data_IF_703099668261
#
_entry.id   IF_703099668261
#
_cell.length_a   1.000
_cell.length_b   1.000
_cell.length_c   1.000
_cell.angle_alpha   90.00
_cell.angle_beta   90.00
_cell.angle_gamma   90.00
#
_symmetry.space_group_name_H-M   'P 1'
#
loop_
_entity.id
_entity.type
_entity.pdbx_description
1 polymer ?
#
# COMPACT_ATOMS: atom_id res chain seq x y z
N UNK A 1 -10.25 -11.51 2.05
CA UNK A 1 -9.34 -11.43 1.22
C UNK A 1 -7.83 -11.60 1.25
N UNK A 2 -7.54 -11.15 2.53
CA UNK A 2 -6.43 -11.83 2.71
C UNK A 2 -6.16 -12.59 3.31
N UNK A 3 -7.37 -13.56 3.48
CA UNK A 3 -7.11 -14.79 3.94
C UNK A 3 -7.78 -16.19 2.78
N UNK A 4 -8.58 -15.74 2.17
CA UNK A 4 -8.99 -16.51 1.12
C UNK A 4 -8.27 -16.60 -0.23
N UNK A 5 -7.76 -15.15 -0.11
CA UNK A 5 -7.09 -15.08 -1.52
C UNK A 5 -8.00 -14.71 -2.48
N UNK A 6 -9.32 -14.47 -1.78
CA UNK A 6 -10.58 -13.80 -3.21
C UNK A 6 -10.96 -13.15 -2.85
N UNK A 7 -11.70 -12.62 -3.27
CA UNK A 7 -12.74 -11.09 -3.04
C UNK A 7 -12.76 -10.16 -4.35
N UNK A 8 -12.79 -8.66 -4.03
CA UNK A 8 -12.71 -7.84 -5.20
C UNK A 8 -11.73 -7.51 -6.03
N UNK A 9 -10.38 -8.14 -5.57
CA UNK A 9 -9.34 -7.92 -6.65
C UNK A 9 -8.86 -8.95 -7.15
N UNK A 10 -9.08 -9.52 -7.15
CA UNK A 10 -9.25 -10.85 -8.46
C UNK A 10 -10.65 -10.92 -8.98
N UNK A 11 -11.66 -10.71 -8.28
CA UNK A 11 -13.19 -11.29 -8.73
C UNK A 11 -13.56 -9.54 -9.51
N UNK A 12 -13.26 -8.69 -9.76
CA UNK A 12 -13.44 -7.48 -10.23
C UNK A 12 -12.57 -6.39 -10.51
N UNK A 13 -11.39 -6.07 -9.87
CA UNK A 13 -10.30 -5.14 -9.94
C UNK A 13 -9.38 -5.62 -11.12
N UNK A 14 -9.06 -6.63 -11.09
CA UNK A 14 -7.61 -7.18 -12.00
C UNK A 14 -8.31 -7.64 -13.42
N UNK A 15 -9.58 -8.24 -13.25
CA UNK A 15 -10.69 -8.53 -14.64
C UNK A 15 -10.71 -7.17 -15.14
N UNK A 16 -11.15 -6.06 -14.47
CA UNK A 16 -11.30 -4.61 -15.37
C UNK A 16 -9.73 -4.34 -16.00
N UNK A 17 -9.01 -4.21 -14.89
CA UNK A 17 -7.61 -3.89 -15.66
C UNK A 17 -7.03 -4.52 -16.67
N UNK A 18 -7.27 -5.57 -16.52
CA UNK A 18 -6.82 -6.93 -17.98
C UNK A 18 -7.43 -6.43 -19.40
N UNK A 19 -8.93 -6.10 -18.86
CA UNK A 19 -9.89 -5.69 -19.85
C UNK A 19 -9.51 -4.25 -20.40
N UNK A 20 -8.79 -3.18 -19.79
CA UNK A 20 -8.42 -2.20 -20.36
C UNK A 20 -7.33 -2.09 -20.74
N UNK A 21 -6.38 -3.01 -20.69
CA UNK A 21 -4.76 -3.55 -21.51
C UNK A 21 -4.01 -3.04 -20.56
N UNK A 22 -4.21 -2.54 -19.42
CA UNK A 22 -3.41 -2.69 -17.79
C UNK A 22 -2.55 -4.04 -17.86
N UNK A 23 -1.20 -3.43 -17.97
CA UNK A 23 -0.40 -5.01 -17.36
C UNK A 23 0.58 -4.27 -16.30
N UNK A 24 0.50 -3.02 -15.75
CA UNK A 24 1.40 -3.01 -14.74
C UNK A 24 0.84 -1.91 -14.00
N UNK A 25 1.73 -1.52 -12.83
CA UNK A 25 1.01 -0.04 -12.18
C UNK A 25 2.00 0.81 -11.92
N UNK A 26 2.12 1.86 -12.02
CA UNK A 26 3.50 2.78 -11.81
C UNK A 26 3.28 2.90 -10.51
N UNK A 27 1.76 3.06 -9.89
CA UNK A 27 1.91 3.47 -8.50
C UNK A 27 0.22 3.19 -8.11
N UNK A 28 0.33 2.47 -6.66
CA UNK A 28 -0.69 1.55 -6.03
C UNK A 28 -1.01 2.69 -4.52
N UNK A 29 -2.10 3.03 -4.55
CA UNK A 29 -2.69 4.31 -3.12
C UNK A 29 -3.40 3.15 -2.56
N UNK A 30 -2.75 3.13 -1.45
CA UNK A 30 -3.47 2.51 -0.21
C UNK A 30 -3.79 3.77 0.77
N UNK A 31 -5.19 3.75 1.23
CA UNK A 31 -5.47 5.04 1.76
C UNK A 31 -5.35 4.44 3.56
N UNK A 32 -5.92 3.66 4.02
CA UNK A 32 -5.87 2.92 5.31
C UNK A 32 -5.99 1.19 5.21
N UNK A 33 -5.93 0.96 6.68
CA UNK A 33 -5.21 -0.59 6.96
C UNK A 33 -6.43 -1.44 6.92
N UNK A 34 -7.42 -0.81 6.66
CA UNK A 34 -8.97 -1.78 6.57
C UNK A 34 -9.18 -2.87 5.28
N UNK A 35 -9.77 -4.05 5.64
CA UNK A 35 -9.68 -4.74 4.38
C UNK A 35 -10.71 -4.47 2.91
N UNK A 36 -11.95 -3.89 3.47
CA UNK A 36 -12.49 -3.22 2.18
C UNK A 36 -11.71 -2.09 1.64
N UNK A 37 -10.24 -1.42 1.76
CA UNK A 37 -9.52 -0.57 1.04
C UNK A 37 -8.44 -1.44 0.72
N UNK A 38 -7.90 -2.21 1.58
CA UNK A 38 -6.45 -2.85 0.99
C UNK A 38 -6.79 -4.57 1.28
N UNK A 39 -7.75 -5.15 1.05
CA UNK A 39 -8.02 -6.61 0.77
C UNK A 39 -7.57 -7.05 -0.76
N UNK A 40 -7.74 -6.27 -1.74
CA UNK A 40 -7.95 -6.81 -3.19
C UNK A 40 -6.45 -6.14 -3.76
N UNK A 41 -5.69 -5.06 -2.42
CA UNK A 41 -4.29 -5.20 -3.14
C UNK A 41 -3.51 -6.37 -2.95
N UNK A 42 -3.66 -7.42 -2.40
CA UNK A 42 -2.89 -8.53 -1.96
C UNK A 42 -2.46 -9.35 -3.21
N UNK A 43 -4.19 -9.75 -3.96
CA UNK A 43 -4.14 -10.36 -5.09
C UNK A 43 -3.26 -9.57 -6.22
N UNK A 44 -3.54 -7.83 -6.69
CA UNK A 44 -2.86 -6.99 -7.72
C UNK A 44 -1.03 -7.17 -6.95
N UNK A 45 -0.43 -6.76 -6.17
CA UNK A 45 0.71 -7.15 -6.46
C UNK A 45 1.18 -8.38 -6.61
N UNK A 46 0.37 -9.45 -6.35
CA UNK A 46 0.96 -10.91 -6.79
C UNK A 46 0.80 -10.75 -8.19
N UNK A 47 -0.08 -10.02 -8.78
CA UNK A 47 -0.66 -10.52 -10.62
C UNK A 47 0.19 -9.37 -11.58
N UNK A 48 0.23 -8.19 -10.96
CA UNK A 48 0.51 -6.94 -11.71
C UNK A 48 1.99 -6.52 -11.11
N UNK A 49 3.08 -6.38 -11.95
CA UNK A 49 4.46 -5.58 -11.42
C UNK A 49 3.69 -4.09 -10.91
N UNK A 50 4.30 -3.80 -9.89
CA UNK A 50 4.10 -2.27 -8.69
C UNK A 50 5.23 -1.84 -8.80
N UNK A 51 5.44 -0.70 -9.33
CA UNK A 51 6.77 -0.16 -8.83
C UNK A 51 6.65 1.15 -7.18
N UNK A 52 5.60 1.16 -7.42
CA UNK A 52 5.45 2.56 -6.03
C UNK A 52 4.15 1.80 -5.26
N UNK A 53 4.11 2.05 -4.34
CA UNK A 53 3.17 1.33 -3.30
C UNK A 53 3.06 3.13 -2.21
N UNK A 54 1.69 3.51 -2.17
CA UNK A 54 1.78 4.39 -1.34
C UNK A 54 0.81 4.39 -0.37
N UNK A 55 1.06 4.43 0.71
CA UNK A 55 0.99 4.37 2.21
C UNK A 55 0.57 5.71 3.07
N UNK A 56 -1.08 5.32 3.88
CA UNK A 56 -0.80 6.31 4.69
C UNK A 56 0.18 5.99 6.05
N UNK A 57 -0.12 7.06 6.56
CA UNK A 57 1.44 7.32 7.76
C UNK A 57 0.87 6.07 9.03
N UNK A 58 0.01 5.81 9.51
CA UNK A 58 -0.49 5.71 10.28
C UNK A 58 -0.61 3.97 9.61
N UNK A 59 -0.59 3.60 8.58
CA UNK A 59 -0.18 2.27 8.67
C UNK A 59 1.22 1.85 8.20
N UNK A 60 1.94 2.80 8.57
CA UNK A 60 3.41 3.06 8.29
C UNK A 60 4.26 2.88 9.69
N UNK A 61 3.57 2.76 10.77
CA UNK A 61 3.96 2.62 12.37
C UNK A 61 4.48 1.56 12.52
N UNK A 62 4.34 0.75 11.64
CA UNK A 62 4.79 -0.83 12.22
C UNK A 62 5.83 -1.42 11.14
N UNK A 63 6.60 -0.52 9.75
CA UNK A 63 7.40 -0.82 8.77
C UNK A 63 8.28 0.16 8.98
N UNK A 64 9.56 -0.60 10.53
CA UNK A 64 10.14 0.50 10.53
C UNK A 64 10.78 1.12 9.91
N UNK A 65 10.85 2.69 9.17
CA UNK A 65 12.27 3.16 8.71
C UNK A 65 12.54 2.20 7.63
N UNK A 66 12.53 1.81 6.29
CA UNK A 66 12.99 1.15 5.68
C UNK A 66 13.04 1.37 4.53
N UNK A 67 12.79 3.20 4.11
CA UNK A 67 13.33 3.98 3.05
C UNK A 67 13.55 4.80 3.48
N UNK A 68 15.29 4.96 3.19
CA UNK A 68 15.37 6.83 3.17
C UNK A 68 14.88 7.95 2.98
N UNK A 69 14.24 8.79 3.90
CA UNK A 69 13.85 9.91 3.51
C UNK A 69 14.83 10.81 2.73
N UNK A 70 14.31 11.56 1.40
CA UNK A 70 15.36 12.23 1.35
C UNK A 70 14.67 13.72 2.30
N UNK A 71 15.65 14.33 2.96
CA UNK A 71 15.99 15.21 3.88
C UNK A 71 15.23 16.55 3.25
N UNK A 72 14.00 16.62 3.76
CA UNK A 72 12.88 17.90 3.41
C UNK A 72 11.73 17.98 3.71
N UNK A 73 11.20 17.01 4.79
CA UNK A 73 10.05 17.10 5.59
C UNK A 73 10.16 17.00 6.99
N UNK A 74 10.19 18.12 7.25
CA UNK A 74 9.59 18.34 9.35
C UNK A 74 8.69 17.73 9.68
N UNK A 75 9.18 16.43 10.33
CA UNK A 75 8.41 15.75 11.43
C UNK A 75 7.70 16.37 12.05
N UNK A 76 6.63 17.02 12.12
CA UNK A 76 5.49 17.28 13.43
C UNK A 76 4.18 16.61 13.48
N UNK A 77 4.70 16.14 14.86
CA UNK A 77 3.14 15.33 15.22
C UNK A 77 3.31 14.01 15.11
N UNK A 78 3.66 13.11 16.39
CA UNK A 78 3.17 12.21 16.50
C UNK A 78 1.79 12.75 17.30
N UNK A 79 0.56 12.69 16.57
CA UNK A 79 -0.83 12.22 17.20
C UNK A 79 -1.14 10.79 17.17
N UNK A 80 -0.96 10.28 18.67
CA UNK A 80 -1.64 9.21 18.72
C UNK A 80 -2.96 9.31 18.33
N UNK A 81 -3.46 8.56 17.02
CA UNK A 81 -5.35 8.18 16.79
C UNK A 81 -5.07 6.87 16.43
N UNK A 82 -5.48 5.95 17.72
CA UNK A 82 -5.63 4.67 17.84
C UNK A 82 -6.49 3.89 16.89
N UNK A 83 -5.69 3.99 15.72
CA UNK A 83 -6.44 2.60 14.99
C UNK A 83 -5.45 1.38 14.40
N UNK A 84 -5.62 0.38 15.25
CA UNK A 84 -5.17 -0.80 15.29
C UNK A 84 -4.89 -1.61 13.56
N UNK A 85 -3.51 -1.37 13.19
CA UNK A 85 -3.17 -1.80 12.07
C UNK A 85 -3.64 -3.25 12.03
N UNK A 86 -4.04 -3.66 11.38
CA UNK A 86 -4.04 -5.13 10.98
C UNK A 86 -2.98 -6.38 10.44
N UNK A 87 -2.74 -7.35 11.36
CA UNK A 87 -1.40 -7.81 10.85
C UNK A 87 -1.45 -8.14 9.46
N UNK A 88 -2.89 -8.73 9.21
CA UNK A 88 -2.58 -8.74 7.69
C UNK A 88 -2.52 -7.66 6.75
N UNK A 89 -2.26 -6.19 7.07
CA UNK A 89 -1.95 -5.28 6.14
C UNK A 89 -0.37 -4.88 6.63
N UNK A 90 0.32 -5.20 7.57
CA UNK A 90 1.48 -4.84 7.84
C UNK A 90 1.95 -6.46 6.90
N UNK A 91 1.81 -7.67 6.97
CA UNK A 91 2.48 -8.64 6.13
C UNK A 91 1.97 -8.52 4.95
N UNK A 92 1.00 -7.64 4.31
CA UNK A 92 0.76 -7.28 2.81
C UNK A 92 1.93 -5.70 2.51
N UNK A 93 2.40 -4.74 3.51
CA UNK A 93 3.79 -4.17 3.28
C UNK A 93 4.94 -5.02 3.13
N UNK A 94 5.02 -6.12 4.00
CA UNK A 94 6.61 -6.45 3.80
C UNK A 94 6.57 -7.32 2.78
N UNK A 95 5.34 -7.92 2.29
CA UNK A 95 5.49 -8.20 1.12
C UNK A 95 5.79 -7.78 -0.09
N UNK A 96 5.19 -6.34 -0.13
CA UNK A 96 5.42 -5.59 -1.56
C UNK A 96 6.83 -5.37 -1.00
N UNK A 97 7.14 -4.88 -0.09
CA UNK A 97 9.15 -4.62 -0.19
C UNK A 97 9.88 -5.66 -0.23
N UNK A 98 9.41 -6.46 -0.09
CA UNK A 98 10.26 -8.32 -0.29
C UNK A 98 10.50 -8.30 -1.82
N UNK A 99 9.32 -8.08 -2.71
CA UNK A 99 9.05 -8.25 -3.62
C UNK A 99 9.42 -7.03 -4.50
N UNK A 100 10.23 -6.01 -4.07
CA UNK A 100 11.11 -4.76 -4.96
C UNK A 100 9.81 -4.14 -5.00
N UNK A 101 8.76 -3.82 -4.47
CA UNK A 101 7.94 -2.93 -4.99
C UNK A 101 8.46 -1.70 -3.61
N UNK A 102 8.87 -0.40 -4.01
CA UNK A 102 9.14 0.92 -3.15
C UNK A 102 7.64 1.45 -2.20
N UNK A 103 7.92 0.96 -0.88
CA UNK A 103 6.72 1.33 -0.60
C UNK A 103 6.92 2.76 0.49
N UNK A 104 6.13 4.13 0.32
CA UNK A 104 6.18 5.15 0.36
C UNK A 104 5.17 5.83 1.32
N UNK A 105 5.39 5.97 2.81
CA UNK A 105 3.92 6.90 3.46
C UNK A 105 4.03 8.69 3.06
N UNK A 106 2.79 8.65 2.97
CA UNK A 106 2.76 10.42 2.60
C UNK A 106 1.75 10.42 3.29
N UNK A 107 1.74 11.55 4.38
CA UNK A 107 0.62 12.61 5.03
C UNK A 107 0.22 13.63 4.70
N UNK A 108 -0.85 14.19 5.74
CA UNK A 108 -1.69 15.35 5.04
C UNK A 108 -0.80 16.60 4.75
N UNK A 109 -0.79 16.90 3.16
CA UNK A 109 0.16 18.23 2.79
C UNK A 109 1.51 17.58 2.19
N UNK A 110 1.77 16.51 2.11
CA UNK A 110 2.82 15.61 1.24
C UNK A 110 2.72 16.29 -0.39
N UNK A 111 3.72 16.44 -0.93
CA UNK A 111 3.35 16.14 -2.77
C UNK A 111 4.33 15.26 -3.12
N UNK A 112 3.40 14.35 -3.48
CA UNK A 112 3.83 13.01 -4.40
C UNK A 112 4.74 13.58 -6.14
N UNK A 113 5.51 12.70 -6.03
CA UNK A 113 6.15 12.70 -7.48
C UNK A 113 6.51 11.40 -7.97
N UNK A 114 5.31 11.41 -8.68
CA UNK A 114 4.97 9.83 -9.28
C UNK A 114 5.67 10.02 -10.61
#
# INVERSE_FOLDING_TARGET
>A
EFQTGTGTGDQVVAPYLRKIGVNRLDALVLTHPHEDHCGGAAYLVDNFPVDLAVVSPAGGGGVPALIDQPAGGVANGTKKTGEEVPPAYTALLKKMSAGGVRVQAAGAGDILRL
#
